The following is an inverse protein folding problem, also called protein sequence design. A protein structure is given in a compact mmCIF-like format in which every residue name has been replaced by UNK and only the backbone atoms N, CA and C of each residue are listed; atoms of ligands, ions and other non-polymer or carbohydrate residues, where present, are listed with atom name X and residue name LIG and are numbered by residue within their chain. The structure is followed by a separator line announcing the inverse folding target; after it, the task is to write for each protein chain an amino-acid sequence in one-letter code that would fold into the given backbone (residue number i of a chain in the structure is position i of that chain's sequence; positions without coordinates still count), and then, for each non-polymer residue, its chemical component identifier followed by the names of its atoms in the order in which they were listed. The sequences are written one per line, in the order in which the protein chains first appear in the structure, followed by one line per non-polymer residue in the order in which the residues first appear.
data_IF_953815547569
#
_entry.id   IF_953815547569
#
_cell.length_a   1.000
_cell.length_b   1.000
_cell.length_c   1.000
_cell.angle_alpha   90.00
_cell.angle_beta   90.00
_cell.angle_gamma   90.00
#
_symmetry.space_group_name_H-M   'P 1'
#
loop_
_entity.id
_entity.type
_entity.pdbx_description
1 polymer ?
#
# COMPACT_ATOMS: atom_id res chain seq x y z
N UNK A 1 -78.34 -9.82 11.55
CA UNK A 1 -77.35 -9.09 11.74
C UNK A 1 -76.57 -9.35 10.95
N UNK A 2 -76.61 -9.17 9.86
CA UNK A 2 -76.03 -7.86 9.20
C UNK A 2 -74.78 -7.08 9.54
N UNK A 3 -74.15 -6.22 8.34
CA UNK A 3 -74.53 -6.32 7.01
C UNK A 3 -73.41 -6.02 5.73
N UNK A 4 -73.61 -6.50 4.93
CA UNK A 4 -72.86 -5.96 3.31
C UNK A 4 -71.42 -5.35 3.15
N UNK A 5 -70.82 -6.11 2.21
CA UNK A 5 -69.65 -5.48 1.45
C UNK A 5 -70.78 -4.57 0.22
N UNK A 6 -70.40 -3.39 -0.52
CA UNK A 6 -69.63 -3.80 -1.50
C UNK A 6 -68.67 -3.55 -2.47
N UNK A 7 -68.01 -3.35 -3.38
CA UNK A 7 -67.26 -2.97 -4.36
C UNK A 7 -67.62 -1.62 -4.75
N UNK A 8 -66.36 -0.55 -5.30
CA UNK A 8 -66.26 0.12 -6.93
C UNK A 8 -65.20 0.78 -7.33
N UNK A 9 -64.76 1.09 -7.98
CA UNK A 9 -64.40 2.49 -9.19
C UNK A 9 -62.62 2.70 -9.26
N UNK A 10 -62.03 2.05 -9.73
CA UNK A 10 -61.10 3.62 -10.98
C UNK A 10 -61.98 4.02 -11.60
N UNK A 11 -61.36 5.07 -12.58
CA UNK A 11 -59.37 4.89 -13.18
C UNK A 11 -59.76 6.74 -12.88
N UNK A 12 -58.09 6.88 -13.36
CA UNK A 12 -58.08 8.01 -14.51
C UNK A 12 -56.17 7.59 -14.71
N UNK A 13 -56.14 7.90 -15.93
CA UNK A 13 -54.62 8.74 -16.91
C UNK A 13 -54.97 9.62 -17.07
N UNK A 14 -54.04 10.78 -16.95
CA UNK A 14 -53.61 12.01 -18.12
C UNK A 14 -52.47 12.27 -18.47
N UNK A 15 -52.21 12.29 -19.59
CA UNK A 15 -51.34 13.41 -20.46
C UNK A 15 -52.29 13.64 -21.40
N UNK A 16 -52.17 14.41 -22.88
CA UNK A 16 -50.68 15.27 -22.77
C UNK A 16 -50.56 16.60 -23.31
N UNK A 17 -49.22 16.81 -23.55
CA UNK A 17 -48.89 18.38 -24.67
C UNK A 17 -48.76 19.75 -23.48
N UNK A 18 -47.99 20.09 -23.73
CA UNK A 18 -46.49 21.00 -25.01
C UNK A 18 -47.48 22.00 -25.32
N UNK A 19 -47.44 23.30 -25.88
CA UNK A 19 -45.33 24.06 -26.10
C UNK A 19 -45.01 24.89 -25.54
N UNK A 20 -44.01 25.50 -25.91
CA UNK A 20 -43.44 26.84 -26.46
C UNK A 20 -42.34 27.68 -26.06
N UNK A 21 -41.02 27.16 -26.74
CA UNK A 21 -39.99 28.49 -26.90
C UNK A 21 -39.71 29.21 -28.34
N UNK A 22 -39.62 30.39 -28.53
CA UNK A 22 -38.11 30.97 -28.52
C UNK A 22 -37.18 32.21 -27.77
N UNK A 23 -36.43 32.31 -28.32
CA UNK A 23 -35.48 33.44 -28.65
C UNK A 23 -34.54 34.28 -27.05
N UNK A 24 -33.40 34.78 -27.21
CA UNK A 24 -32.80 34.76 -28.17
C UNK A 24 -31.24 35.83 -27.75
N UNK A 25 -30.38 36.09 -27.55
CA UNK A 25 -28.81 35.49 -28.34
C UNK A 25 -27.77 36.11 -27.61
N UNK A 26 -26.25 35.24 -27.67
CA UNK A 26 -25.31 35.23 -27.54
C UNK A 26 -23.94 35.28 -27.65
N UNK A 27 -24.24 34.42 -29.05
CA UNK A 27 -22.96 33.96 -30.37
C UNK A 27 -21.84 34.98 -30.06
N UNK A 28 -20.75 34.69 -30.72
CA UNK A 28 -19.79 32.91 -31.24
C UNK A 28 -18.28 33.61 -30.93
N UNK A 29 -17.58 33.36 -31.19
CA UNK A 29 -16.56 32.09 -31.34
C UNK A 29 -15.34 31.89 -31.03
N UNK A 30 -14.60 30.80 -30.86
CA UNK A 30 -13.21 30.50 -31.49
C UNK A 30 -13.16 29.24 -31.27
N UNK A 31 -12.42 28.73 -32.92
CA UNK A 31 -12.79 27.08 -33.18
C UNK A 31 -11.40 26.71 -33.72
N UNK A 32 -10.35 26.59 -32.66
CA UNK A 32 -9.42 25.65 -33.53
C UNK A 32 -7.80 26.38 -33.95
N UNK A 33 -6.98 26.49 -33.31
CA UNK A 33 -5.62 26.24 -34.01
C UNK A 33 -4.51 26.24 -32.51
N UNK A 34 -3.73 25.19 -32.75
CA UNK A 34 -2.53 24.82 -32.26
C UNK A 34 -1.89 23.47 -33.06
N UNK A 35 -1.12 23.21 -34.31
CA UNK A 35 -0.70 22.68 -34.75
C UNK A 35 0.81 23.23 -34.51
N UNK A 36 1.91 22.29 -34.59
CA UNK A 36 3.32 22.95 -34.72
C UNK A 36 3.86 23.96 -33.93
N UNK A 37 4.31 23.15 -32.74
CA UNK A 37 5.45 23.15 -31.66
C UNK A 37 6.20 22.14 -31.13
N UNK A 38 7.65 22.23 -31.57
CA UNK A 38 7.94 20.66 -31.02
C UNK A 38 9.61 21.53 -30.55
N UNK A 39 10.38 21.44 -29.50
CA UNK A 39 10.01 20.07 -28.39
C UNK A 39 10.85 20.73 -27.37
N UNK A 40 10.16 19.23 -26.10
CA UNK A 40 10.80 19.60 -25.34
C UNK A 40 9.92 19.62 -23.32
N UNK A 41 9.50 18.83 -23.48
CA UNK A 41 8.23 17.99 -22.57
C UNK A 41 8.24 16.83 -22.23
N UNK A 42 9.05 16.60 -20.61
CA UNK A 42 9.33 15.65 -20.36
C UNK A 42 8.04 14.65 -19.91
N UNK A 43 7.75 13.54 -20.27
CA UNK A 43 6.65 13.55 -20.26
C UNK A 43 6.94 12.46 -19.14
N UNK A 44 6.03 13.25 -17.89
CA UNK A 44 5.61 12.78 -16.64
C UNK A 44 4.40 11.44 -16.66
N UNK A 45 5.05 10.48 -17.04
CA UNK A 45 4.15 8.95 -16.59
C UNK A 45 3.97 8.30 -15.45
N UNK A 46 2.09 9.50 -15.39
CA UNK A 46 1.57 8.93 -14.13
C UNK A 46 1.06 8.00 -14.33
N UNK A 47 1.72 6.90 -14.11
CA UNK A 47 0.85 5.39 -13.90
C UNK A 47 -0.61 5.79 -13.24
N UNK A 48 -1.71 5.13 -14.07
CA UNK A 48 -2.78 5.15 -13.60
C UNK A 48 -2.92 4.78 -11.62
N UNK A 49 -3.51 5.17 -11.27
CA UNK A 49 -3.66 4.60 -9.59
C UNK A 49 -4.54 3.17 -9.88
N UNK A 50 -3.69 2.34 -8.93
CA UNK A 50 -4.13 0.84 -8.89
C UNK A 50 -5.69 0.35 -8.92
N UNK A 51 -5.78 -0.86 -9.20
CA UNK A 51 -7.25 -1.19 -8.43
C UNK A 51 -7.43 -2.20 -7.58
N UNK A 52 -8.24 -2.11 -6.20
CA UNK A 52 -8.40 -2.81 -5.29
C UNK A 52 -7.76 -3.72 -5.95
N UNK A 53 -8.27 -4.88 -6.67
CA UNK A 53 -7.83 -5.79 -7.62
C UNK A 53 -6.53 -6.34 -7.32
N UNK A 54 -5.46 -5.12 -8.65
CA UNK A 54 -4.54 -5.30 -8.76
C UNK A 54 -3.96 -4.69 -7.29
N UNK A 55 -4.11 -4.33 -6.05
CA UNK A 55 -3.46 -4.14 -5.45
C UNK A 55 -3.72 -5.47 -4.03
N UNK A 56 -4.50 -6.05 -4.17
CA UNK A 56 -5.18 -7.37 -3.87
C UNK A 56 -3.88 -8.80 -4.48
N UNK A 57 -3.72 -8.48 -5.78
CA UNK A 57 -2.42 -9.55 -6.75
C UNK A 57 -1.71 -9.23 -6.33
N UNK A 58 -0.95 -8.13 -5.81
CA UNK A 58 0.32 -7.85 -5.95
C UNK A 58 0.79 -8.07 -4.41
N UNK A 59 -0.31 -7.90 -3.44
CA UNK A 59 -0.37 -7.96 -2.33
C UNK A 59 0.17 -9.56 -1.85
N UNK A 60 -1.00 -10.19 -2.47
CA UNK A 60 -0.79 -12.01 -2.99
C UNK A 60 0.59 -12.68 -2.61
N UNK A 61 1.02 -11.63 -4.12
CA UNK A 61 2.63 -12.33 -4.68
C UNK A 61 4.03 -11.73 -3.32
N UNK A 62 3.31 -10.81 -2.56
CA UNK A 62 4.41 -10.61 -1.79
C UNK A 62 4.43 -11.20 -0.23
N UNK A 63 3.03 -11.55 -0.24
CA UNK A 63 2.82 -12.69 1.14
C UNK A 63 3.17 -13.60 1.18
N UNK A 64 3.03 -14.47 -0.47
CA UNK A 64 3.08 -15.95 -0.53
C UNK A 64 4.64 -16.22 0.32
N UNK A 65 5.75 -14.77 0.05
CA UNK A 65 7.18 -15.82 0.19
C UNK A 65 7.42 -15.48 1.38
N UNK A 66 6.65 -14.31 1.65
CA UNK A 66 6.86 -14.39 3.86
C UNK A 66 6.01 -15.51 4.28
N UNK A 67 4.97 -15.96 3.99
CA UNK A 67 4.41 -17.16 4.59
C UNK A 67 4.92 -18.17 4.54
N UNK A 68 5.42 -18.40 3.46
CA UNK A 68 6.46 -19.74 2.98
C UNK A 68 7.76 -19.97 3.96
N UNK A 69 8.67 -18.75 4.17
CA UNK A 69 9.28 -19.00 4.81
C UNK A 69 9.26 -18.82 6.39
N UNK A 70 7.90 -18.14 6.61
CA UNK A 70 8.00 -18.58 7.80
C UNK A 70 7.01 -19.75 8.41
N UNK A 71 6.26 -20.52 7.20
CA UNK A 71 6.01 -21.76 7.65
C UNK A 71 7.23 -22.76 7.59
N UNK A 72 8.29 -22.74 6.86
CA UNK A 72 9.28 -23.62 7.11
C UNK A 72 10.11 -23.04 8.20
N UNK A 73 10.20 -21.89 8.43
CA UNK A 73 10.78 -21.44 9.97
C UNK A 73 10.00 -22.23 11.06
N UNK A 74 8.85 -22.34 11.00
CA UNK A 74 7.92 -22.80 12.25
C UNK A 74 8.35 -24.58 12.06
N UNK A 75 8.24 -24.96 11.03
CA UNK A 75 8.50 -26.65 10.78
C UNK A 75 9.98 -27.11 11.13
N UNK A 76 10.72 -26.15 11.12
CA UNK A 76 12.15 -26.49 11.41
C UNK A 76 11.75 -26.60 13.00
N UNK A 77 11.20 -25.37 13.53
CA UNK A 77 11.05 -25.43 15.17
C UNK A 77 10.21 -26.51 15.59
N UNK A 78 9.63 -26.95 14.90
CA UNK A 78 9.12 -28.25 15.45
C UNK A 78 9.91 -29.34 15.55
N UNK A 79 10.91 -29.15 14.78
CA UNK A 79 12.40 -30.47 14.98
C UNK A 79 12.03 -31.25 13.25
N UNK A 80 11.45 -30.54 12.44
CA UNK A 80 11.65 -31.31 11.09
C UNK A 80 13.00 -31.14 10.28
N UNK A 81 13.91 -31.87 9.56
CA UNK A 81 14.93 -31.85 8.97
C UNK A 81 13.99 -30.55 7.69
N UNK A 82 15.17 -29.97 7.21
CA UNK A 82 14.98 -29.27 6.10
C UNK A 82 14.16 -29.91 4.77
N UNK A 83 14.71 -31.17 4.47
CA UNK A 83 14.63 -31.91 3.44
C UNK A 83 13.46 -31.95 4.02
N UNK A 84 12.46 -32.55 5.10
CA UNK A 84 11.02 -32.55 5.67
C UNK A 84 10.13 -31.50 5.46
N UNK A 85 10.87 -30.26 5.83
CA UNK A 85 10.23 -29.08 5.73
C UNK A 85 10.26 -28.81 4.25
N UNK A 86 11.45 -28.94 3.38
CA UNK A 86 10.63 -28.49 2.12
C UNK A 86 9.80 -29.45 1.22
N UNK A 87 9.80 -30.56 1.36
CA UNK A 87 8.97 -31.32 0.95
C UNK A 87 7.29 -31.37 1.67
N UNK A 88 7.14 -30.97 2.09
CA UNK A 88 5.89 -30.32 2.75
C UNK A 88 5.21 -29.29 2.33
N UNK A 89 6.52 -28.27 2.15
CA UNK A 89 6.30 -26.87 1.66
C UNK A 89 6.22 -26.57 -0.22
N UNK A 90 6.48 -27.63 -0.83
CA UNK A 90 7.53 -27.52 -2.33
C UNK A 90 8.32 -26.38 -2.79
N UNK A 91 9.29 -26.52 -1.43
CA UNK A 91 10.51 -24.99 -1.83
C UNK A 91 11.09 -26.32 -1.93
N UNK A 92 12.59 -25.60 -2.28
CA UNK A 92 13.94 -25.82 -2.70
C UNK A 92 14.63 -26.19 -1.57
N UNK A 93 15.24 -27.63 -1.23
CA UNK A 93 15.86 -27.55 0.43
C UNK A 93 16.88 -26.90 0.61
N UNK A 94 17.43 -26.24 -0.47
CA UNK A 94 18.45 -24.94 -0.19
C UNK A 94 17.88 -23.99 0.03
N UNK A 95 16.74 -23.52 0.11
CA UNK A 95 15.88 -22.65 0.84
C UNK A 95 15.50 -22.88 2.56
N UNK A 96 15.61 -24.14 3.01
CA UNK A 96 14.95 -24.59 4.01
C UNK A 96 16.45 -24.84 4.96
N UNK A 97 17.10 -25.22 4.40
CA UNK A 97 18.83 -25.15 4.91
C UNK A 97 19.32 -23.74 5.07
N UNK A 98 18.69 -22.63 4.14
CA UNK A 98 19.33 -21.22 4.92
C UNK A 98 18.42 -20.84 5.93
N UNK A 99 17.14 -20.77 5.74
CA UNK A 99 16.14 -20.80 7.11
C UNK A 99 16.75 -21.21 8.27
N UNK A 100 17.23 -22.52 8.21
CA UNK A 100 17.68 -23.38 9.57
C UNK A 100 18.78 -22.16 9.81
N UNK A 101 19.93 -22.61 8.96
CA UNK A 101 21.27 -21.58 9.11
C UNK A 101 20.66 -20.21 10.01
N UNK A 102 19.89 -19.14 9.60
CA UNK A 102 19.15 -17.97 10.28
C UNK A 102 18.92 -18.27 11.62
N UNK A 103 18.02 -19.40 12.12
CA UNK A 103 17.60 -19.65 13.61
C UNK A 103 18.62 -20.35 14.19
N UNK A 104 19.47 -21.10 13.88
CA UNK A 104 20.94 -21.46 14.45
C UNK A 104 21.61 -20.22 14.96
N UNK A 105 21.87 -19.32 14.08
CA UNK A 105 22.40 -17.80 14.81
C UNK A 105 21.33 -16.98 15.57
N UNK A 106 20.25 -17.15 15.62
CA UNK A 106 19.39 -16.38 16.42
C UNK A 106 18.53 -15.38 15.96
N UNK A 107 19.03 -15.70 14.52
CA UNK A 107 17.88 -14.64 13.30
C UNK A 107 16.57 -14.88 13.66
N UNK A 108 15.90 -13.47 13.60
CA UNK A 108 14.39 -13.92 13.34
C UNK A 108 13.96 -14.15 11.82
N UNK A 109 13.29 -14.70 11.45
CA UNK A 109 12.89 -15.17 9.89
C UNK A 109 11.70 -14.58 9.42
N UNK A 110 11.58 -13.39 8.91
CA UNK A 110 10.58 -12.31 7.47
C UNK A 110 10.06 -11.87 9.35
N UNK A 111 10.45 -10.95 9.65
CA UNK A 111 10.02 -9.82 11.36
C UNK A 111 9.19 -9.80 11.06
N UNK A 112 8.27 -9.02 11.39
CA UNK A 112 6.50 -8.45 11.02
C UNK A 112 6.99 -7.21 10.34
N UNK A 113 7.03 -6.65 9.26
CA UNK A 113 7.31 -5.12 9.12
C UNK A 113 5.71 -4.40 8.66
N UNK A 114 5.67 -2.77 8.63
CA UNK A 114 5.40 -1.68 8.33
C UNK A 114 4.57 -2.24 7.27
N UNK A 115 5.14 -2.81 5.44
CA UNK A 115 4.72 -2.72 4.69
C UNK A 115 4.21 -4.49 4.90
N UNK A 116 4.32 -5.30 5.34
CA UNK A 116 3.88 -6.39 6.01
C UNK A 116 1.39 -5.91 6.08
N UNK A 117 1.74 -5.31 6.86
CA UNK A 117 0.42 -5.02 7.32
C UNK A 117 -0.51 -4.17 6.15
N UNK A 118 0.31 -3.31 5.60
CA UNK A 118 -0.58 -2.99 4.39
C UNK A 118 -0.49 -3.87 3.27
N UNK A 119 -0.12 -5.15 2.84
CA UNK A 119 -0.31 -5.99 2.61
C UNK A 119 -1.27 -7.28 3.08
N UNK A 120 -1.31 -7.21 4.39
CA UNK A 120 -2.27 -8.00 5.22
C UNK A 120 -4.08 -6.91 4.85
N UNK A 121 -3.76 -6.13 5.06
CA UNK A 121 -4.64 -5.08 4.66
C UNK A 121 -5.65 -5.15 3.54
N UNK A 122 -4.81 -5.00 2.19
CA UNK A 122 -5.23 -5.46 1.11
C UNK A 122 -6.15 -6.23 0.70
N UNK A 123 -5.36 -7.47 1.19
CA UNK A 123 -6.09 -9.05 1.04
C UNK A 123 -7.03 -9.46 1.92
N UNK A 124 -7.51 -8.27 2.93
CA UNK A 124 -8.41 -8.60 3.81
C UNK A 124 -8.36 -9.25 5.42
N UNK A 125 -6.84 -9.74 5.26
CA UNK A 125 -6.65 -10.69 6.79
C UNK A 125 -6.64 -9.60 7.84
N UNK A 126 -6.62 -8.23 7.45
CA UNK A 126 -6.65 -7.28 9.17
C UNK A 126 -7.45 -6.06 8.21
N UNK A 127 -8.18 -5.56 9.39
CA UNK A 127 -8.58 -4.49 8.63
C UNK A 127 -7.82 -3.14 8.92
N UNK A 128 -8.57 -2.05 8.14
CA UNK A 128 -8.19 -0.56 8.52
C UNK A 128 -7.62 -0.44 9.53
N UNK A 129 -8.22 0.08 10.49
CA UNK A 129 -8.04 -0.02 11.82
C UNK A 129 -7.34 -0.73 12.52
N UNK A 130 -6.99 -1.85 12.32
CA UNK A 130 -6.11 -2.97 13.24
C UNK A 130 -4.62 -2.98 12.25
N UNK A 131 -4.74 -2.24 11.39
CA UNK A 131 -3.36 -2.08 10.45
C UNK A 131 -3.08 -0.31 10.92
N UNK A 132 -3.55 0.91 10.92
CA UNK A 132 -3.44 1.61 11.48
C UNK A 132 -3.02 1.53 12.99
N UNK A 133 -3.43 1.34 13.64
CA UNK A 133 -3.78 1.21 15.13
C UNK A 133 -1.80 0.57 15.47
N UNK A 134 -1.75 -0.38 14.47
CA UNK A 134 -0.25 -0.80 14.61
C UNK A 134 0.55 -0.22 13.98
N UNK A 135 0.40 0.34 13.15
CA UNK A 135 1.07 1.04 12.71
C UNK A 135 1.39 2.80 13.32
N UNK A 136 0.17 3.12 14.09
CA UNK A 136 0.56 4.61 14.84
C UNK A 136 1.51 4.07 16.10
N UNK A 137 1.49 2.53 16.52
CA UNK A 137 2.32 2.37 17.85
C UNK A 137 3.35 1.78 17.34
N UNK A 138 4.44 1.79 15.85
CA UNK A 138 5.31 1.25 15.99
C UNK A 138 6.33 1.84 15.75
N UNK A 139 7.32 1.50 16.46
CA UNK A 139 8.68 1.37 17.21
C UNK A 139 9.37 2.06 15.69
N UNK A 140 9.41 3.22 14.97
CA UNK A 140 9.87 3.41 13.63
C UNK A 140 11.19 4.10 13.70
N UNK A 141 12.22 2.81 13.12
CA UNK A 141 13.85 3.76 13.00
C UNK A 141 13.45 4.37 11.31
N UNK A 142 14.03 5.18 11.13
CA UNK A 142 14.17 6.14 10.02
C UNK A 142 15.51 5.86 9.61
N UNK A 143 15.49 5.69 8.08
CA UNK A 143 16.53 5.21 7.29
C UNK A 143 17.91 6.61 7.11
N UNK A 144 19.22 6.21 6.72
CA UNK A 144 20.45 7.11 7.41
C UNK A 144 21.52 6.45 5.93
N UNK A 145 21.94 7.71 5.57
CA UNK A 145 22.94 7.07 5.01
C UNK A 145 24.47 6.67 6.18
N UNK A 146 24.97 5.97 5.44
CA UNK A 146 26.67 4.97 6.51
C UNK A 146 27.47 5.38 5.33
N UNK A 147 28.47 5.12 5.62
CA UNK A 147 29.95 5.98 5.01
C UNK A 147 29.48 7.10 3.93
N UNK A 148 29.58 6.47 2.57
CA UNK A 148 30.20 7.69 1.56
C UNK A 148 28.82 7.13 0.78
N UNK A 149 27.76 6.10 0.59
CA UNK A 149 27.06 6.25 -0.40
C UNK A 149 25.86 4.79 0.45
N UNK A 150 26.60 4.04 1.31
CA UNK A 150 25.32 2.78 2.00
C UNK A 150 24.02 3.74 2.46
N UNK A 151 22.49 3.33 1.79
CA UNK A 151 21.90 3.85 2.47
C UNK A 151 21.05 2.41 3.66
N UNK A 152 21.36 2.52 4.69
CA UNK A 152 20.38 1.67 5.36
C UNK A 152 18.93 1.88 5.59
N UNK A 153 18.69 1.08 5.34
CA UNK A 153 17.07 1.53 5.66
C UNK A 153 16.24 1.29 6.81
N UNK A 154 15.15 1.87 7.26
CA UNK A 154 14.38 2.63 8.55
C UNK A 154 12.91 1.77 8.38
N UNK A 155 12.29 1.08 9.13
CA UNK A 155 11.43 1.01 8.73
C UNK A 155 10.10 1.75 8.15
N UNK A 156 10.37 3.24 8.58
CA UNK A 156 9.77 4.54 7.83
C UNK A 156 9.82 4.30 6.50
N UNK A 157 10.52 4.37 6.09
CA UNK A 157 10.85 3.18 4.11
C UNK A 157 9.63 2.65 3.88
N UNK A 158 9.41 1.87 4.51
CA UNK A 158 8.59 1.02 4.37
C UNK A 158 6.91 1.63 4.39
N UNK A 159 6.72 2.61 5.39
CA UNK A 159 5.02 3.32 5.49
C UNK A 159 5.25 4.40 3.58
N UNK A 160 6.51 4.94 4.01
CA UNK A 160 6.73 5.50 2.69
C UNK A 160 6.90 4.72 1.30
N UNK A 161 6.82 3.73 1.61
CA UNK A 161 6.84 2.56 0.45
C UNK A 161 5.39 2.63 -0.09
N UNK A 162 4.57 1.95 1.01
CA UNK A 162 3.09 1.49 1.10
C UNK A 162 2.18 2.64 0.52
N UNK A 163 2.44 4.63 0.51
CA UNK A 163 2.11 5.36 0.24
C UNK A 163 2.51 5.14 -1.34
N UNK A 164 3.72 5.06 -1.56
CA UNK A 164 4.17 5.33 -3.03
C UNK A 164 3.48 4.27 -4.01
N UNK A 165 3.39 2.89 -3.46
CA UNK A 165 2.72 2.27 -4.17
C UNK A 165 0.84 2.04 -3.87
N UNK A 166 -0.12 3.07 -2.89
CA UNK A 166 -1.26 3.19 -3.28
C UNK A 166 -1.95 1.98 -2.20
N UNK A 167 -1.31 1.63 -1.32
CA UNK A 167 -1.41 0.62 0.02
C UNK A 167 -1.48 1.48 1.11
N UNK A 168 -1.44 2.57 0.86
CA UNK A 168 -1.77 3.74 1.98
C UNK A 168 -2.46 5.00 1.46
N UNK A 169 -3.65 5.02 2.14
CA UNK A 169 -4.43 6.78 0.99
C UNK A 169 -3.53 7.80 1.82
N UNK A 170 -3.71 8.96 0.88
CA UNK A 170 -2.90 10.45 1.33
C UNK A 170 -3.28 10.43 2.93
N UNK A 171 -4.33 10.17 3.68
CA UNK A 171 -4.63 10.64 4.71
C UNK A 171 -4.33 9.52 6.27
N UNK A 172 -4.18 8.58 5.68
CA UNK A 172 -3.21 7.55 6.37
C UNK A 172 -2.33 7.92 6.44
N UNK A 173 -1.37 8.28 5.39
CA UNK A 173 0.15 8.17 5.90
C UNK A 173 0.37 9.66 6.46
N UNK A 174 -0.41 11.03 5.44
CA UNK A 174 -0.36 12.08 6.81
C UNK A 174 -0.41 11.94 8.33
N UNK A 175 -2.10 10.99 8.45
CA UNK A 175 -1.78 10.86 10.19
C UNK A 175 -0.27 9.87 10.83
N UNK A 176 0.17 8.81 10.01
CA UNK A 176 1.13 8.32 10.40
C UNK A 176 2.76 9.07 10.51
N UNK A 177 2.77 10.17 9.27
CA UNK A 177 3.86 11.28 9.13
C UNK A 177 3.68 12.06 10.35
N UNK A 178 2.57 12.51 11.14
CA UNK A 178 2.76 13.41 12.18
C UNK A 178 3.26 13.04 13.56
N UNK A 179 3.16 11.45 13.45
CA UNK A 179 3.45 10.82 14.71
C UNK A 179 5.31 10.89 14.40
N UNK A 180 5.33 10.09 13.46
CA UNK A 180 6.50 9.65 12.97
C UNK A 180 7.78 11.07 12.56
N UNK A 181 7.37 12.46 12.25
CA UNK A 181 8.21 13.53 12.72
C UNK A 181 7.92 13.87 14.31
N UNK A 182 7.02 13.03 15.05
CA UNK A 182 7.58 13.75 16.40
C UNK A 182 8.75 13.16 16.88
N UNK A 183 9.46 11.71 16.28
CA UNK A 183 10.35 10.44 16.81
C UNK A 183 11.67 11.07 16.74
N UNK A 184 12.78 10.63 17.42
CA UNK A 184 14.12 11.16 17.39
C UNK A 184 14.56 10.49 16.02
N UNK A 185 14.80 11.18 15.54
CA UNK A 185 15.68 11.47 14.12
C UNK A 185 17.29 10.80 14.36
N UNK A 186 17.61 9.54 13.82
CA UNK A 186 19.67 9.44 14.00
C UNK A 186 20.02 10.52 13.11
N UNK A 187 20.75 10.89 13.66
CA UNK A 187 22.19 11.65 12.73
C UNK A 187 22.63 10.61 12.08
N UNK A 188 22.74 11.26 10.40
CA UNK A 188 23.88 10.61 9.38
C UNK A 188 25.06 10.13 9.62
N UNK A 189 25.52 9.63 9.49
CA UNK A 189 27.62 8.98 9.52
C UNK A 189 28.50 11.04 9.02
N UNK A 190 28.85 11.31 10.13
CA UNK A 190 29.20 12.84 9.40
C UNK A 190 30.33 12.10 8.37
N UNK A 191 30.54 13.22 7.21
CA UNK A 191 30.76 12.51 6.24
C UNK A 191 32.09 12.73 5.93
N UNK A 192 33.07 12.01 5.01
CA UNK A 192 34.64 12.08 5.06
C UNK A 192 35.26 13.52 5.02
N UNK A 193 34.60 14.30 4.64
CA UNK A 193 35.26 16.01 4.42
C UNK A 193 35.18 16.81 5.82
N UNK A 194 34.09 15.95 6.51
CA UNK A 194 33.60 17.05 7.39
C UNK A 194 34.82 16.89 8.96
N UNK A 195 35.05 15.62 8.65
CA UNK A 195 35.79 14.98 9.73
C UNK A 195 37.21 15.98 9.54
N UNK A 196 38.01 17.07 8.66
CA UNK A 196 39.01 17.30 8.48
C UNK A 196 38.74 18.80 9.15
N UNK A 197 37.50 19.28 9.73
CA UNK A 197 37.50 20.91 10.54
C UNK A 197 37.34 20.33 12.25
N UNK A 198 37.71 19.37 12.74
CA UNK A 198 37.40 18.80 13.74
C UNK A 198 39.15 18.71 14.35
N UNK A 199 40.23 19.05 13.88
CA UNK A 199 41.56 19.04 14.51
C UNK A 199 42.24 20.55 14.38
N UNK A 200 41.98 21.40 14.90
CA UNK A 200 42.51 22.83 15.52
C UNK A 200 42.59 22.33 17.19
#
# INVERSE_FOLDING_TARGET
MSDTTPESTGPQVPGPQDPGTPLREGTDPNAGQNKDADPGGGRVWSRPRPTPEQLRADATEFLKLIDEDREIARLLGLGLSPEQAAERTGVEVRTARSIRQRLERGEEVRPVTPKELGWRRAVGQISTEEMMERLRTWPYTFGRIRGYDFWERGSWDDVDSLHTWYFLSDEEYHELRVIADSMPHPPDDPMPWEKKHQQQ
#
